data_IF_594196694113
#
_entry.id   IF_594196694113
#
_cell.length_a   1.000
_cell.length_b   1.000
_cell.length_c   1.000
_cell.angle_alpha   90.00
_cell.angle_beta   90.00
_cell.angle_gamma   90.00
#
_symmetry.space_group_name_H-M   'P 1'
#
loop_
_entity.id
_entity.type
_entity.pdbx_description
1 polymer ?
#
# COMPACT_ATOMS: atom_id res chain seq x y z
N UNK A 1 -14.05 -1.41 -29.65
CA UNK A 1 -13.09 -1.32 -30.91
C UNK A 1 -11.66 -1.55 -30.78
N UNK A 2 -11.20 -1.08 -29.15
CA UNK A 2 -10.15 -1.40 -28.90
C UNK A 2 -9.94 -1.83 -27.65
N UNK A 3 -10.91 -2.78 -27.26
CA UNK A 3 -10.44 -3.69 -26.01
C UNK A 3 -10.57 -5.00 -26.55
N UNK A 4 -11.38 -5.65 -27.96
CA UNK A 4 -11.20 -6.46 -28.74
C UNK A 4 -9.70 -6.85 -28.93
N UNK A 5 -9.31 -5.87 -29.60
CA UNK A 5 -7.99 -5.77 -29.92
C UNK A 5 -6.63 -5.79 -29.11
N UNK A 6 -6.89 -5.67 -27.87
CA UNK A 6 -6.61 -5.72 -26.80
C UNK A 6 -6.83 -7.44 -26.05
N UNK A 7 -7.37 -7.92 -26.55
CA UNK A 7 -7.72 -9.82 -26.16
C UNK A 7 -7.44 -10.39 -27.13
N UNK A 8 -7.47 -9.82 -28.33
CA UNK A 8 -6.77 -11.02 -29.31
C UNK A 8 -5.57 -10.55 -29.52
N UNK A 9 -4.87 -9.37 -29.17
CA UNK A 9 -3.19 -9.29 -29.08
C UNK A 9 -2.67 -10.16 -27.95
N UNK A 10 -3.31 -10.49 -26.97
CA UNK A 10 -2.77 -11.24 -25.56
C UNK A 10 -2.24 -12.81 -25.83
N UNK A 11 -3.01 -13.39 -26.73
CA UNK A 11 -2.85 -14.49 -27.42
C UNK A 11 -1.42 -14.54 -27.80
N UNK A 12 -1.00 -13.57 -28.89
CA UNK A 12 0.34 -13.48 -29.30
C UNK A 12 1.59 -12.98 -28.23
N UNK A 13 1.32 -12.12 -26.98
CA UNK A 13 2.38 -11.85 -26.57
C UNK A 13 3.05 -12.83 -25.53
N UNK A 14 4.18 -12.14 -25.03
CA UNK A 14 4.95 -12.87 -24.42
C UNK A 14 4.43 -12.74 -23.10
N UNK A 15 4.49 -13.56 -22.59
CA UNK A 15 3.21 -13.68 -20.95
C UNK A 15 4.49 -13.56 -19.88
N UNK A 16 4.54 -12.33 -20.01
CA UNK A 16 5.65 -11.36 -18.76
C UNK A 16 4.65 -9.88 -18.54
N UNK A 17 4.19 -10.16 -17.17
CA UNK A 17 3.33 -9.02 -17.08
C UNK A 17 4.34 -7.75 -16.05
N UNK A 18 4.32 -7.08 -16.48
CA UNK A 18 4.95 -5.41 -16.20
C UNK A 18 3.87 -5.13 -15.13
N UNK A 19 4.55 -4.56 -14.06
CA UNK A 19 3.57 -4.17 -12.81
C UNK A 19 3.87 -2.06 -12.57
N UNK A 20 3.74 -1.07 -12.75
CA UNK A 20 4.37 -0.15 -12.81
C UNK A 20 3.75 0.99 -12.26
N UNK A 21 4.25 1.65 -11.35
CA UNK A 21 3.34 2.50 -10.59
C UNK A 21 3.71 4.13 -11.08
N UNK A 22 2.34 4.82 -11.37
CA UNK A 22 2.63 6.36 -11.72
C UNK A 22 2.31 6.73 -10.52
N UNK A 23 2.83 7.85 -10.29
CA UNK A 23 2.21 8.98 -9.46
C UNK A 23 1.30 9.88 -10.03
N UNK A 24 0.08 9.91 -10.19
CA UNK A 24 -0.52 10.95 -10.58
C UNK A 24 -0.61 12.55 -9.97
N UNK A 25 -0.91 13.50 -10.46
CA UNK A 25 -0.62 14.82 -10.63
C UNK A 25 -1.82 15.23 -10.98
N UNK A 26 -2.80 16.35 -10.03
CA UNK A 26 -3.90 16.87 -10.28
C UNK A 26 -5.23 16.88 -9.17
N UNK A 27 -6.36 16.36 -9.60
CA UNK A 27 -7.76 16.35 -8.66
C UNK A 27 -7.75 14.93 -8.04
N UNK A 28 -7.38 13.66 -8.28
CA UNK A 28 -6.98 12.54 -7.97
C UNK A 28 -5.33 12.56 -7.31
N UNK A 29 -5.14 12.44 -6.01
CA UNK A 29 -3.70 12.32 -5.99
C UNK A 29 -3.75 10.67 -5.67
N UNK A 30 -2.44 10.42 -5.80
CA UNK A 30 -2.72 8.82 -5.53
C UNK A 30 -1.84 8.17 -6.83
N UNK A 31 -1.12 7.00 -6.44
CA UNK A 31 -0.32 5.94 -7.25
C UNK A 31 -1.21 5.22 -7.89
N UNK A 32 -1.61 5.63 -9.50
CA UNK A 32 -1.82 4.68 -10.16
C UNK A 32 -0.81 3.48 -11.00
N UNK A 33 -1.28 2.65 -10.48
CA UNK A 33 -0.91 0.76 -10.58
C UNK A 33 -1.21 0.64 -12.08
N UNK A 34 -0.26 0.12 -13.10
CA UNK A 34 -0.88 -0.29 -14.24
C UNK A 34 -0.35 -1.65 -14.23
N UNK A 35 -1.06 -2.53 -14.64
CA UNK A 35 -0.41 -3.87 -15.09
C UNK A 35 -0.51 -3.80 -16.92
N UNK A 36 0.68 -3.88 -17.52
CA UNK A 36 0.86 -4.13 -19.04
C UNK A 36 1.50 -5.39 -19.05
N UNK A 37 1.63 -5.53 -20.54
CA UNK A 37 1.51 -6.77 -21.54
C UNK A 37 2.40 -6.16 -22.28
N UNK A 38 3.68 -7.14 -22.86
CA UNK A 38 4.64 -6.32 -23.77
C UNK A 38 4.28 -7.74 -24.61
N UNK A 39 4.34 -6.78 -26.03
CA UNK A 39 4.24 -7.69 -27.30
C UNK A 39 5.59 -7.95 -28.00
N UNK A 40 6.16 -8.54 -28.74
CA UNK A 40 7.45 -9.40 -29.08
C UNK A 40 8.08 -7.97 -29.61
N UNK A 41 7.43 -6.71 -30.07
CA UNK A 41 8.29 -5.41 -30.66
C UNK A 41 8.34 -4.70 -29.48
N UNK A 42 8.26 -5.07 -28.00
CA UNK A 42 8.41 -4.46 -26.71
C UNK A 42 7.47 -3.33 -26.66
N UNK A 43 6.22 -3.50 -26.88
CA UNK A 43 5.50 -2.44 -27.13
C UNK A 43 4.29 -2.79 -25.91
N UNK A 44 4.15 -1.58 -24.86
CA UNK A 44 3.18 -1.93 -23.33
C UNK A 44 1.73 -1.82 -23.62
N UNK A 45 1.22 -2.58 -23.25
CA UNK A 45 -0.64 -3.32 -23.08
C UNK A 45 -1.36 -2.03 -22.02
N UNK A 46 -2.39 -1.73 -21.96
CA UNK A 46 -2.60 -1.40 -20.57
C UNK A 46 -4.01 -2.16 -20.24
N UNK A 47 -3.91 -3.04 -18.98
CA UNK A 47 -5.45 -3.83 -18.96
C UNK A 47 -5.57 -3.25 -17.46
N UNK A 48 -6.72 -2.56 -17.74
CA UNK A 48 -7.78 -1.71 -16.41
C UNK A 48 -7.93 -2.48 -14.92
N UNK A 49 -7.29 -3.76 -14.71
CA UNK A 49 -7.93 -4.62 -13.46
C UNK A 49 -6.88 -4.41 -12.22
N UNK A 50 -5.96 -3.28 -12.52
CA UNK A 50 -5.04 -3.67 -11.12
C UNK A 50 -5.81 -2.60 -10.16
N UNK A 51 -6.30 -2.10 -10.10
CA UNK A 51 -6.60 -1.30 -9.24
C UNK A 51 -8.15 -1.80 -7.90
N UNK A 52 -8.98 -2.59 -8.98
CA UNK A 52 -9.95 -3.22 -8.12
C UNK A 52 -8.40 -4.95 -7.27
N UNK A 53 -7.80 -5.66 -8.09
CA UNK A 53 -6.86 -6.28 -6.83
C UNK A 53 -6.11 -5.34 -5.94
N UNK A 54 -5.24 -4.74 -6.50
CA UNK A 54 -4.70 -3.87 -5.49
C UNK A 54 -5.49 -3.43 -4.60
N UNK A 55 -6.77 -2.89 -4.55
CA UNK A 55 -7.76 -2.69 -3.56
C UNK A 55 -7.93 -3.64 -2.61
N UNK A 56 -8.13 -4.78 -2.82
CA UNK A 56 -8.44 -5.68 -2.29
C UNK A 56 -7.35 -6.13 -1.68
N UNK A 57 -5.93 -6.43 -2.13
CA UNK A 57 -5.01 -6.53 -1.49
C UNK A 57 -4.44 -5.70 -0.45
N UNK A 58 -4.71 -4.20 -0.70
CA UNK A 58 -4.64 -3.23 0.36
C UNK A 58 -5.86 -3.55 1.57
N UNK A 59 -6.92 -3.86 1.43
CA UNK A 59 -8.00 -4.12 2.65
C UNK A 59 -7.89 -4.46 3.70
N UNK A 60 -7.80 -3.58 4.71
CA UNK A 60 -7.77 -4.20 6.45
C UNK A 60 -8.71 -4.74 6.61
N UNK A 61 -10.07 -4.77 6.62
CA UNK A 61 -10.76 -5.77 6.70
C UNK A 61 -10.92 -6.78 5.90
N UNK A 62 -10.90 -8.34 6.39
CA UNK A 62 -11.35 -9.24 5.58
C UNK A 62 -12.81 -9.64 5.19
N UNK A 63 -13.64 -8.52 6.01
CA UNK A 63 -15.02 -8.62 5.15
C UNK A 63 -15.09 -7.48 3.74
N UNK A 64 -14.12 -6.95 3.97
CA UNK A 64 -13.63 -5.73 2.89
C UNK A 64 -13.12 -6.26 1.62
N UNK A 65 -12.11 -7.33 2.07
CA UNK A 65 -11.40 -7.81 1.35
C UNK A 65 -12.31 -8.94 0.57
N UNK A 66 -13.41 -9.86 0.98
CA UNK A 66 -14.07 -10.48 0.54
C UNK A 66 -15.25 -10.15 -0.27
N UNK A 67 -15.79 -8.61 -0.38
CA UNK A 67 -16.55 -8.22 -0.93
C UNK A 67 -15.82 -7.88 -2.39
N UNK A 68 -14.42 -7.57 -2.06
CA UNK A 68 -13.78 -7.09 -3.35
C UNK A 68 -13.32 -8.02 -4.28
N UNK A 69 -13.11 -9.69 -3.37
CA UNK A 69 -12.81 -10.35 -4.21
C UNK A 69 -13.89 -11.25 -4.95
N UNK A 70 -15.16 -10.93 -4.29
CA UNK A 70 -16.53 -11.65 -4.84
C UNK A 70 -16.57 -10.27 -6.46
N UNK A 71 -16.13 -9.31 -5.92
CA UNK A 71 -16.39 -8.07 -7.43
C UNK A 71 -15.98 -8.62 -8.41
N UNK A 72 -13.79 -9.37 -7.68
CA UNK A 72 -13.13 -9.45 -8.83
C UNK A 72 -13.71 -10.66 -9.85
N UNK A 73 -14.23 -11.47 -8.97
CA UNK A 73 -14.85 -13.16 -9.36
C UNK A 73 -15.93 -12.69 -10.18
N UNK A 74 -16.77 -11.67 -10.42
CA UNK A 74 -17.52 -11.55 -11.34
C UNK A 74 -17.16 -10.60 -12.39
N UNK A 75 -16.33 -9.82 -12.31
CA UNK A 75 -16.15 -9.11 -13.11
C UNK A 75 -14.81 -9.56 -14.57
N UNK A 76 -14.17 -10.88 -13.48
CA UNK A 76 -13.09 -11.47 -14.52
C UNK A 76 -12.48 -12.94 -13.85
N UNK A 77 -13.20 -13.65 -13.92
CA UNK A 77 -12.91 -15.30 -13.39
C UNK A 77 -11.67 -15.65 -13.81
N UNK A 78 -11.28 -15.01 -14.57
CA UNK A 78 -10.18 -15.93 -14.83
C UNK A 78 -9.12 -15.32 -14.18
N UNK A 79 -9.30 -13.68 -14.03
CA UNK A 79 -8.25 -13.07 -13.45
C UNK A 79 -8.44 -13.71 -11.59
N UNK A 80 -9.53 -14.02 -10.73
CA UNK A 80 -10.21 -14.66 -10.24
C UNK A 80 -9.36 -16.02 -9.93
N UNK A 81 -9.54 -16.67 -10.71
CA UNK A 81 -9.19 -18.16 -10.76
C UNK A 81 -7.14 -18.19 -10.79
N UNK A 82 -6.62 -17.12 -11.12
CA UNK A 82 -5.49 -17.13 -11.03
C UNK A 82 -4.82 -16.89 -9.67
N UNK A 83 -5.53 -15.82 -8.91
CA UNK A 83 -5.70 -15.18 -7.61
C UNK A 83 -5.56 -16.62 -6.59
N UNK A 84 -6.74 -17.23 -7.06
CA UNK A 84 -7.49 -18.51 -5.90
C UNK A 84 -5.94 -19.45 -5.64
N UNK A 85 -4.69 -19.31 -6.78
CA UNK A 85 -4.25 -20.30 -6.72
C UNK A 85 -2.54 -19.57 -5.73
N UNK A 86 -2.92 -18.71 -5.11
CA UNK A 86 -1.90 -17.58 -4.48
C UNK A 86 -2.50 -17.56 -3.00
N UNK A 87 -1.92 -17.94 -2.19
CA UNK A 87 -1.97 -17.86 -1.26
C UNK A 87 -2.59 -16.20 -0.30
N UNK A 88 -3.71 -16.66 -0.01
CA UNK A 88 -3.85 -15.10 0.43
C UNK A 88 -3.38 -14.42 0.94
N UNK A 89 -2.42 -14.98 2.09
CA UNK A 89 -1.41 -14.55 3.09
C UNK A 89 0.08 -13.64 2.73
N UNK A 90 0.16 -14.21 1.56
CA UNK A 90 1.22 -13.53 0.58
C UNK A 90 0.72 -12.22 -0.32
N UNK A 91 0.05 -11.81 -0.68
CA UNK A 91 -0.28 -10.27 -1.03
C UNK A 91 -1.64 -9.56 -0.88
N UNK A 92 -2.36 -9.97 0.42
CA UNK A 92 -3.53 -9.90 0.90
C UNK A 92 -2.65 -9.12 2.41
N UNK A 93 -3.34 -7.76 2.67
CA UNK A 93 -3.32 -7.15 4.06
C UNK A 93 -3.22 -7.79 5.11
N UNK A 94 -5.04 -8.04 4.99
CA UNK A 94 -6.20 -8.61 5.41
C UNK A 94 -5.82 -9.97 6.10
N UNK A 95 -5.08 -10.91 5.83
CA UNK A 95 -4.62 -11.92 5.62
C UNK A 95 -3.51 -12.70 6.40
N UNK A 96 -2.44 -11.41 6.47
CA UNK A 96 -1.04 -11.51 6.55
C UNK A 96 -0.76 -11.48 8.33
N UNK A 97 -0.37 -12.39 8.91
CA UNK A 97 -0.38 -12.30 10.09
C UNK A 97 0.59 -12.05 11.36
N UNK A 98 1.80 -10.95 10.56
CA UNK A 98 2.28 -10.19 10.69
C UNK A 98 2.02 -8.73 10.94
N UNK A 99 2.82 -7.89 10.97
CA UNK A 99 2.90 -6.56 11.39
C UNK A 99 3.50 -6.15 9.76
N UNK A 100 2.79 -5.67 8.74
CA UNK A 100 3.04 -5.25 7.66
C UNK A 100 3.70 -3.57 7.52
N UNK A 101 3.07 -2.94 8.57
CA UNK A 101 3.56 -1.31 8.69
C UNK A 101 3.16 -0.11 7.61
N UNK A 102 2.04 -0.97 6.85
CA UNK A 102 1.57 -0.51 6.00
C UNK A 102 3.22 -0.28 4.46
N UNK A 103 3.86 -1.33 4.49
CA UNK A 103 4.77 -1.55 3.34
C UNK A 103 4.14 -2.72 2.75
N UNK A 104 3.61 -2.36 1.61
CA UNK A 104 2.74 -3.55 0.48
C UNK A 104 3.38 -3.49 -0.91
N UNK A 105 4.29 -2.63 -1.66
CA UNK A 105 5.11 -2.59 -2.53
C UNK A 105 6.00 -2.80 -2.30
N UNK A 106 6.57 -3.51 -4.11
CA UNK A 106 8.24 -3.81 -4.13
C UNK A 106 9.11 -2.64 -4.84
N UNK A 107 8.74 -1.63 -4.17
CA UNK A 107 9.01 0.52 -4.02
C UNK A 107 10.40 -0.16 -3.60
N UNK A 108 10.94 -0.81 -2.79
CA UNK A 108 12.04 -0.75 -1.80
C UNK A 108 12.37 -1.86 -2.89
N UNK A 109 12.32 -2.87 -3.51
CA UNK A 109 13.53 -4.07 -4.67
C UNK A 109 13.24 -3.03 -5.86
N UNK A 110 12.36 -2.27 -6.69
CA UNK A 110 13.04 -1.42 -7.78
C UNK A 110 13.91 -0.28 -6.99
N UNK A 111 13.53 0.40 -6.35
CA UNK A 111 14.36 0.97 -5.62
C UNK A 111 16.17 0.54 -5.47
N UNK A 112 16.08 -0.37 -5.22
CA UNK A 112 17.11 -1.12 -4.53
C UNK A 112 18.00 -1.68 -6.10
N UNK A 113 17.19 -2.14 -6.62
CA UNK A 113 17.59 -2.34 -8.01
C UNK A 113 18.26 -1.42 -8.98
N UNK A 114 17.26 -0.33 -8.91
CA UNK A 114 18.04 1.12 -9.44
C UNK A 114 19.06 1.28 -8.88
N UNK A 115 19.54 1.73 -7.40
CA UNK A 115 20.29 1.85 -6.96
C UNK A 115 21.60 0.74 -6.98
N UNK A 116 21.37 -0.31 -7.63
CA UNK A 116 22.57 -1.08 -8.57
C UNK A 116 22.98 -1.08 -9.42
N UNK A 117 22.54 -0.22 -10.07
CA UNK A 117 22.56 -0.16 -11.33
C UNK A 117 24.00 0.38 -11.75
N UNK A 118 25.29 1.02 -11.24
CA UNK A 118 26.42 1.39 -11.07
C UNK A 118 27.55 0.40 -10.74
N UNK A 119 27.10 -0.96 -10.46
CA UNK A 119 28.03 -2.04 -9.69
C UNK A 119 27.60 -3.06 -10.29
N UNK A 120 26.26 -2.98 -11.36
CA UNK A 120 25.77 -4.05 -12.06
C UNK A 120 26.68 -5.26 -12.77
N UNK A 121 27.47 -4.61 -13.52
CA UNK A 121 28.80 -5.52 -14.22
C UNK A 121 30.07 -5.40 -13.56
N UNK A 122 30.26 -5.56 -11.58
CA UNK A 122 31.26 -5.03 -11.28
C UNK A 122 31.71 -6.99 -10.52
N UNK A 123 32.56 -7.48 -10.54
CA UNK A 123 32.73 -8.44 -9.74
C UNK A 123 32.36 -8.62 -8.29
N UNK A 124 31.92 -9.53 -8.01
CA UNK A 124 31.17 -9.87 -6.80
C UNK A 124 31.73 -9.10 -5.58
N UNK A 125 32.80 -9.37 -5.35
CA UNK A 125 33.25 -8.30 -4.14
C UNK A 125 33.44 -7.17 -3.90
N UNK A 126 33.26 -6.36 -5.09
CA UNK A 126 33.17 -5.55 -5.74
C UNK A 126 31.72 -4.58 -5.54
N UNK A 127 30.61 -5.49 -6.12
CA UNK A 127 29.66 -5.58 -6.01
C UNK A 127 28.86 -5.42 -3.95
N UNK A 128 29.24 -6.25 -3.75
CA UNK A 128 28.98 -6.42 -2.49
C UNK A 128 30.15 -4.77 -1.25
N UNK A 129 31.29 -4.80 -1.85
CA UNK A 129 31.36 -3.15 -1.11
C UNK A 129 30.96 -2.50 -1.60
N UNK A 130 30.14 -2.38 -2.95
CA UNK A 130 29.63 -1.41 -3.19
C UNK A 130 28.19 -0.85 -2.49
N UNK A 131 27.74 -1.98 -2.30
CA UNK A 131 26.15 -2.06 -1.18
C UNK A 131 26.41 -2.14 -0.37
N UNK A 132 27.45 -2.12 0.30
CA UNK A 132 28.25 -2.32 1.96
C UNK A 132 28.29 -0.81 2.22
N UNK A 133 29.05 0.56 1.26
CA UNK A 133 29.18 1.28 1.03
C UNK A 133 27.95 2.31 0.98
N UNK A 134 26.98 2.10 -0.14
CA UNK A 134 25.83 3.00 0.14
C UNK A 134 24.72 2.60 1.35
N UNK A 135 24.61 1.87 1.74
CA UNK A 135 24.01 1.38 2.95
C UNK A 135 24.65 1.51 4.17
N UNK A 136 25.62 1.45 4.29
CA UNK A 136 26.16 3.05 5.51
C UNK A 136 26.12 4.34 5.34
N UNK A 137 26.07 4.96 4.14
CA UNK A 137 26.03 6.46 3.26
C UNK A 137 24.80 6.38 4.10
N UNK A 138 23.56 5.62 3.72
CA UNK A 138 22.09 5.81 3.71
C UNK A 138 21.74 5.93 5.34
N UNK A 139 22.23 5.16 6.29
CA UNK A 139 21.77 4.82 7.58
C UNK A 139 22.87 6.12 8.03
N UNK A 140 23.78 6.78 7.39
CA UNK A 140 24.48 7.85 8.52
C UNK A 140 23.75 8.83 8.02
N UNK A 141 23.25 9.06 6.76
CA UNK A 141 22.19 10.55 6.46
C UNK A 141 20.88 10.02 7.02
N UNK A 142 20.63 8.89 7.28
CA UNK A 142 19.47 9.20 8.12
C UNK A 142 19.62 9.43 9.71
N UNK A 143 20.83 8.64 10.15
CA UNK A 143 21.31 9.41 11.69
C UNK A 143 21.38 10.73 11.61
N UNK A 144 22.12 11.38 11.11
CA UNK A 144 22.27 13.21 11.14
C UNK A 144 20.77 13.84 10.51
N UNK A 145 19.77 12.74 9.58
CA UNK A 145 18.73 13.78 9.32
C UNK A 145 17.86 14.01 10.70
N UNK A 146 17.71 12.76 11.51
CA UNK A 146 17.13 12.56 13.02
C UNK A 146 17.83 13.44 13.75
N UNK A 147 19.10 13.76 14.33
CA UNK A 147 19.69 14.40 14.95
C UNK A 147 19.71 15.82 15.20
N UNK A 148 19.51 16.16 13.47
CA UNK A 148 19.03 17.44 13.69
C UNK A 148 17.98 17.73 13.19
N UNK A 149 16.53 16.60 13.72
CA UNK A 149 15.41 17.17 13.99
C UNK A 149 14.85 17.83 14.99
N UNK A 150 13.94 18.28 14.92
CA UNK A 150 13.08 19.31 16.02
C UNK A 150 12.49 18.50 16.25
N UNK A 151 11.43 18.11 17.37
CA UNK A 151 10.18 17.50 17.44
C UNK A 151 10.09 16.03 18.01
N UNK A 152 9.07 15.19 18.17
CA UNK A 152 8.90 14.19 18.50
C UNK A 152 9.19 13.17 17.77
N UNK A 153 8.21 13.49 16.53
CA UNK A 153 8.32 12.41 15.30
C UNK A 153 8.78 12.59 14.27
N UNK A 154 8.99 11.76 13.59
CA UNK A 154 9.97 12.59 11.81
C UNK A 154 8.99 13.10 10.96
N UNK A 155 9.41 13.93 10.69
CA UNK A 155 8.13 14.83 9.53
C UNK A 155 7.29 13.29 8.72
N UNK A 156 7.83 12.98 7.79
CA UNK A 156 6.52 12.10 7.57
C UNK A 156 5.94 11.63 8.46
N UNK A 157 5.98 11.22 9.26
CA UNK A 157 4.82 10.64 10.52
C UNK A 157 3.67 11.96 10.56
N UNK A 158 4.00 12.78 10.85
CA UNK A 158 3.81 14.46 11.13
C UNK A 158 2.31 14.50 10.48
N UNK A 159 3.58 14.53 9.04
CA UNK A 159 2.60 14.83 7.47
C UNK A 159 1.02 13.43 8.05
N UNK A 160 1.71 12.10 8.19
CA UNK A 160 0.45 11.38 7.93
C UNK A 160 -0.87 11.89 9.31
N UNK A 161 -0.53 12.18 10.31
CA UNK A 161 -0.55 12.41 11.65
C UNK A 161 -1.75 13.97 11.10
N UNK A 162 -1.18 14.69 10.94
CA UNK A 162 -1.90 16.17 10.07
C UNK A 162 -2.76 15.62 9.09
N UNK A 163 -2.52 14.67 8.15
CA UNK A 163 -3.37 13.90 7.12
C UNK A 163 -4.92 13.56 8.42
N UNK A 164 -4.49 12.81 9.02
CA UNK A 164 -5.40 11.99 9.71
C UNK A 164 -6.55 13.06 11.08
N UNK A 165 -5.83 14.36 11.48
CA UNK A 165 -6.28 15.12 12.39
C UNK A 165 -7.26 15.89 11.32
N UNK A 166 -7.39 16.14 9.73
CA UNK A 166 -8.03 17.16 9.27
C UNK A 166 -9.28 15.66 8.96
N UNK A 167 -9.15 14.47 8.33
CA UNK A 167 -9.80 13.98 8.48
C UNK A 167 -11.24 13.17 9.63
N UNK A 168 -10.54 13.96 11.12
CA UNK A 168 -11.53 13.55 12.00
C UNK A 168 -12.42 14.44 12.39
N UNK A 169 -11.81 15.68 11.81
CA UNK A 169 -13.01 17.10 12.05
C UNK A 169 -14.42 16.40 11.51
N UNK A 170 -15.62 16.93 12.40
CA UNK A 170 -16.83 16.51 12.27
C UNK A 170 -16.97 14.75 12.55
N UNK A 171 -16.47 14.59 13.41
CA UNK A 171 -16.83 12.76 13.92
C UNK A 171 -17.17 13.40 14.99
N UNK A 172 -18.49 12.77 15.56
CA UNK A 172 -18.74 12.84 16.90
C UNK A 172 -18.11 11.46 17.88
N UNK A 173 -17.99 12.36 19.14
CA UNK A 173 -17.10 11.20 20.01
C UNK A 173 -17.90 11.32 21.43
N UNK A 174 -18.47 10.40 21.82
CA UNK A 174 -18.83 9.90 22.68
C UNK A 174 -17.62 9.23 24.04
N UNK A 175 -17.59 9.54 24.78
CA UNK A 175 -16.71 8.85 25.90
C UNK A 175 -17.25 7.47 26.95
N UNK A 176 -16.79 6.43 26.83
CA UNK A 176 -17.82 5.26 27.32
C UNK A 176 -16.75 4.82 28.85
N UNK A 177 -15.03 4.84 28.59
CA UNK A 177 -14.40 4.85 30.26
C UNK A 177 -13.34 5.95 30.24
N UNK A 178 -12.41 5.86 30.92
CA UNK A 178 -11.30 6.58 30.91
C UNK A 178 -10.44 6.41 29.60
N UNK A 179 -10.13 5.53 28.82
CA UNK A 179 -9.79 4.95 27.71
C UNK A 179 -10.68 4.27 26.55
N UNK A 180 -11.70 4.61 26.75
CA UNK A 180 -12.54 3.70 25.95
C UNK A 180 -13.39 5.00 25.05
N UNK A 181 -13.92 5.04 23.99
CA UNK A 181 -14.24 5.96 23.27
C UNK A 181 -15.57 5.22 22.18
N UNK A 182 -16.31 5.84 21.83
CA UNK A 182 -17.59 5.43 20.30
C UNK A 182 -17.36 6.80 19.61
N UNK A 183 -16.68 6.58 18.44
CA UNK A 183 -16.70 7.61 17.62
C UNK A 183 -17.54 7.06 16.42
N UNK A 184 -18.66 8.14 16.16
CA UNK A 184 -19.70 8.26 15.16
C UNK A 184 -19.21 9.16 13.90
N UNK A 185 -19.59 8.82 12.90
CA UNK A 185 -19.38 9.38 11.69
C UNK A 185 -20.97 10.23 11.18
N UNK A 186 -21.02 11.60 11.22
CA UNK A 186 -22.48 12.30 11.04
C UNK A 186 -22.74 11.75 9.83
N UNK A 187 -22.14 11.19 8.62
CA UNK A 187 -22.79 11.35 7.35
C UNK A 187 -23.59 9.97 7.31
N UNK A 188 -23.03 8.80 7.66
CA UNK A 188 -22.85 7.58 7.78
C UNK A 188 -23.83 6.86 8.61
N UNK A 189 -23.93 7.35 10.82
CA UNK A 189 -24.20 6.89 11.34
C UNK A 189 -23.69 5.65 11.53
N UNK A 190 -22.68 5.51 11.17
CA UNK A 190 -21.59 4.38 11.44
C UNK A 190 -20.72 4.56 12.65
N UNK A 191 -21.03 3.73 13.53
CA UNK A 191 -20.04 4.20 15.03
C UNK A 191 -18.51 3.13 15.22
N UNK A 192 -17.84 3.37 15.95
CA UNK A 192 -16.19 2.62 15.79
C UNK A 192 -16.10 3.31 17.41
N UNK A 193 -15.56 2.06 17.75
CA UNK A 193 -15.09 1.46 19.16
C UNK A 193 -13.56 1.59 19.07
N UNK A 194 -13.04 2.56 20.23
CA UNK A 194 -11.31 3.32 20.11
C UNK A 194 -11.12 3.02 21.36
N UNK A 195 -9.87 2.23 21.72
CA UNK A 195 -9.31 1.75 23.46
C UNK A 195 -7.92 2.29 22.97
N UNK A 196 -7.97 3.82 24.08
CA UNK A 196 -6.65 4.31 23.70
C UNK A 196 -5.39 3.56 24.24
N UNK A 197 -5.87 3.14 26.14
CA UNK A 197 -4.79 2.28 26.47
C UNK A 197 -4.56 0.90 25.53
N UNK A 198 -5.01 -0.22 25.02
CA UNK A 198 -4.77 -1.32 24.11
C UNK A 198 -4.64 -0.83 23.17
N UNK A 199 -4.63 0.45 22.68
CA UNK A 199 -3.64 1.17 21.16
C UNK A 199 -5.14 0.15 20.15
N UNK A 200 -6.28 0.11 20.37
CA UNK A 200 -7.00 -0.34 19.24
C UNK A 200 -8.35 0.23 19.06
N UNK A 201 -8.39 -0.04 17.46
CA UNK A 201 -9.72 0.65 16.93
C UNK A 201 -10.83 -0.68 16.26
N UNK A 202 -11.94 -0.31 15.80
CA UNK A 202 -12.93 -1.31 15.11
C UNK A 202 -12.26 -1.45 13.82
N UNK A 203 -11.78 0.17 13.24
CA UNK A 203 -11.37 0.41 11.95
C UNK A 203 -10.27 -0.40 11.56
N UNK A 204 -9.45 -1.05 12.42
CA UNK A 204 -8.23 -1.79 12.58
C UNK A 204 -6.53 -1.38 12.29
N UNK A 205 -7.20 0.11 11.41
CA UNK A 205 -5.71 0.88 10.99
C UNK A 205 -4.64 1.29 11.87
N UNK A 206 -5.18 1.53 13.64
CA UNK A 206 -4.67 1.90 14.70
C UNK A 206 -3.60 0.82 15.19
N UNK A 207 -4.02 -0.60 14.92
CA UNK A 207 -3.22 -1.83 16.13
C UNK A 207 -2.37 -1.83 14.38
N UNK A 208 -2.98 -2.07 13.18
CA UNK A 208 -1.90 -2.26 12.15
C UNK A 208 -0.61 -1.70 11.74
N UNK A 209 -1.16 -0.23 12.09
CA UNK A 209 0.20 0.80 11.56
C UNK A 209 1.06 0.93 12.55
N UNK A 210 0.29 1.10 13.84
CA UNK A 210 0.81 1.58 15.38
C UNK A 210 0.87 2.86 15.30
N UNK A 211 0.18 3.50 14.49
CA UNK A 211 0.06 5.07 14.35
C UNK A 211 -1.65 5.28 14.39
N UNK A 212 -1.81 6.48 15.66
CA UNK A 212 -3.40 7.14 15.48
C UNK A 212 -4.00 7.13 14.10
N UNK A 213 -4.93 6.48 14.25
CA UNK A 213 -6.19 6.58 12.94
C UNK A 213 -7.00 7.91 13.41
N UNK A 214 -7.67 8.26 12.74
CA UNK A 214 -8.39 9.71 12.41
C UNK A 214 -9.69 9.32 13.48
N UNK A 215 -9.99 7.89 14.29
CA UNK A 215 -10.51 7.78 15.11
C UNK A 215 -9.78 7.73 16.35
N UNK A 216 -8.90 7.00 16.55
CA UNK A 216 -8.04 7.44 17.52
C UNK A 216 -7.51 8.90 17.89
N UNK A 217 -7.48 9.38 17.12
CA UNK A 217 -7.15 11.46 16.96
C UNK A 217 -8.03 11.88 17.57
N UNK A 218 -9.64 11.25 17.31
CA UNK A 218 -10.66 12.26 17.95
C UNK A 218 -10.87 11.56 19.42
N UNK A 219 -10.80 10.47 19.73
CA UNK A 219 -11.05 9.95 21.07
C UNK A 219 -9.77 10.49 21.99
#
# INVERSE_FOLDING_TARGET
MSLEACIDGWKHLRKVLVVDGTHMFGKYKGVLLSASGQDADCRAFPIAFADMVASAGEAFKVSEFEKLYELIQLTDWRCWDYLEKIDRKLWTRSHFEGKRYNMMTSNIAESLNHARLPGRDSPIVALMEFIRRMLTRWFESRRCKISKMTGIVPKLIEQILVEQLVLCIGLLVFPCSTWEFEITHKATGFGFSVDLEKRTCLCIKFQMFGLPCRHAIAA
#
